data_IF_096460499186
#
_entry.id   IF_096460499186
#
_cell.length_a   1.000
_cell.length_b   1.000
_cell.length_c   1.000
_cell.angle_alpha   90.00
_cell.angle_beta   90.00
_cell.angle_gamma   90.00
#
_symmetry.space_group_name_H-M   'P 1'
#
loop_
_entity.id
_entity.type
_entity.pdbx_description
1 polymer ?
#
# COMPACT_ATOMS: atom_id res chain seq x y z
N UNK A 1 16.10 4.09 -52.77
CA UNK A 1 16.19 3.14 -54.36
C UNK A 1 15.63 1.60 -54.79
N UNK A 2 14.32 1.68 -54.92
CA UNK A 2 14.20 2.00 -56.86
C UNK A 2 14.68 0.70 -57.56
N UNK A 3 14.53 0.07 -58.61
CA UNK A 3 14.87 -0.88 -59.74
C UNK A 3 15.29 -1.73 -59.88
N UNK A 4 14.90 -2.88 -60.44
CA UNK A 4 14.45 -2.69 -61.75
C UNK A 4 14.01 -3.82 -62.29
N UNK A 5 13.38 -3.81 -63.42
CA UNK A 5 12.08 -4.61 -64.02
C UNK A 5 13.02 -5.89 -64.86
N UNK A 6 12.58 -7.23 -65.17
CA UNK A 6 12.80 -8.41 -66.30
C UNK A 6 12.88 -7.13 -67.90
N UNK A 7 14.24 -8.00 -67.87
CA UNK A 7 14.29 -8.51 -69.09
C UNK A 7 14.97 -9.29 -69.69
N UNK A 8 15.83 -10.28 -70.67
CA UNK A 8 15.33 -9.94 -72.11
C UNK A 8 15.22 -11.39 -72.89
N UNK A 9 14.47 -11.80 -73.75
CA UNK A 9 14.35 -12.77 -74.90
C UNK A 9 15.89 -11.83 -75.95
N UNK A 10 16.49 -13.26 -76.10
CA UNK A 10 17.21 -13.20 -77.22
C UNK A 10 17.65 -14.30 -78.00
N UNK A 11 17.27 -15.60 -78.65
CA UNK A 11 17.50 -15.96 -80.05
C UNK A 11 18.89 -16.25 -80.52
N UNK A 12 19.47 -17.43 -81.29
CA UNK A 12 20.12 -17.76 -81.77
C UNK A 12 20.91 -19.13 -81.79
N UNK A 13 20.47 -20.09 -83.32
CA UNK A 13 21.90 -21.13 -83.31
C UNK A 13 21.54 -20.41 -84.75
N UNK A 14 23.38 -20.52 -85.29
CA UNK A 14 23.42 -20.70 -86.68
C UNK A 14 24.70 -21.38 -87.00
N UNK A 15 24.57 -22.27 -87.38
CA UNK A 15 26.00 -22.64 -88.51
C UNK A 15 27.24 -23.15 -87.76
N UNK A 16 28.34 -23.79 -88.01
CA UNK A 16 28.58 -24.54 -89.78
C UNK A 16 28.56 -26.21 -89.50
N UNK A 17 28.36 -26.93 -90.43
CA UNK A 17 29.69 -26.78 -91.67
C UNK A 17 30.35 -28.11 -90.98
N UNK A 18 31.44 -28.64 -92.04
CA UNK A 18 31.49 -29.07 -93.48
C UNK A 18 31.48 -30.52 -94.19
N UNK A 19 31.88 -30.63 -94.93
CA UNK A 19 32.63 -31.98 -96.11
C UNK A 19 32.56 -33.37 -95.41
N UNK A 20 32.92 -34.04 -96.46
CA UNK A 20 33.34 -34.52 -97.74
C UNK A 20 32.69 -35.57 -98.67
N UNK A 21 32.57 -36.94 -99.00
CA UNK A 21 32.34 -36.25 -100.74
C UNK A 21 31.80 -37.23 -101.38
N UNK A 22 31.45 -37.24 -102.60
CA UNK A 22 31.28 -38.61 -103.93
C UNK A 22 31.99 -38.08 -104.97
N UNK A 23 32.64 -39.47 -105.48
CA UNK A 23 33.39 -39.01 -106.77
C UNK A 23 33.72 -40.41 -107.29
N UNK A 24 33.12 -40.79 -108.21
CA UNK A 24 33.50 -41.75 -109.63
C UNK A 24 33.63 -42.90 -109.45
N UNK A 25 33.08 -44.03 -109.59
CA UNK A 25 33.34 -45.28 -110.23
C UNK A 25 34.47 -45.08 -111.97
N UNK A 26 35.16 -46.34 -112.36
CA UNK A 26 34.56 -47.28 -113.64
C UNK A 26 35.02 -48.50 -113.42
N UNK A 27 34.69 -49.34 -114.48
CA UNK A 27 34.68 -51.39 -114.38
C UNK A 27 35.51 -51.33 -114.76
N UNK A 28 35.09 -53.09 -114.82
CA UNK A 28 35.27 -53.57 -115.80
C UNK A 28 34.05 -55.12 -115.14
N UNK A 29 33.46 -55.70 -115.75
CA UNK A 29 33.19 -57.27 -116.04
C UNK A 29 33.62 -58.19 -116.26
N UNK A 30 33.58 -59.36 -115.75
CA UNK A 30 32.51 -60.11 -115.53
C UNK A 30 32.68 -61.04 -114.36
N UNK A 31 31.77 -61.78 -113.80
CA UNK A 31 31.00 -63.24 -113.92
C UNK A 31 30.13 -63.70 -113.04
N UNK A 32 29.20 -64.73 -112.89
CA UNK A 32 28.17 -65.34 -111.80
C UNK A 32 28.36 -64.89 -110.35
N UNK A 33 27.11 -64.89 -110.17
CA UNK A 33 26.51 -64.95 -108.33
C UNK A 33 25.88 -65.96 -108.06
N UNK A 34 26.51 -66.60 -107.47
CA UNK A 34 25.80 -67.70 -106.38
C UNK A 34 25.09 -67.24 -105.26
N UNK A 35 23.82 -67.29 -105.87
CA UNK A 35 22.84 -66.62 -104.67
C UNK A 35 22.32 -67.51 -103.33
N UNK A 36 23.02 -68.78 -103.32
CA UNK A 36 22.90 -69.77 -102.22
C UNK A 36 23.40 -69.49 -100.47
N UNK A 37 24.58 -68.84 -100.87
CA UNK A 37 25.20 -67.96 -99.49
C UNK A 37 24.54 -66.64 -98.93
N UNK A 38 24.73 -65.90 -100.25
CA UNK A 38 23.58 -64.71 -99.57
C UNK A 38 22.19 -64.86 -98.77
N UNK A 39 21.26 -65.96 -99.12
CA UNK A 39 20.37 -66.31 -98.93
C UNK A 39 20.64 -66.97 -97.40
N UNK A 40 21.69 -67.88 -97.19
CA UNK A 40 21.81 -68.03 -95.58
C UNK A 40 22.21 -66.98 -94.67
N UNK A 41 22.75 -66.13 -95.22
CA UNK A 41 23.32 -64.81 -95.08
C UNK A 41 22.37 -63.98 -93.98
N UNK A 42 21.45 -63.72 -95.09
CA UNK A 42 20.56 -62.52 -95.23
C UNK A 42 18.87 -62.94 -94.45
N UNK A 43 19.00 -64.36 -93.79
CA UNK A 43 17.97 -64.71 -92.82
C UNK A 43 18.48 -64.89 -91.82
N UNK A 44 19.97 -65.00 -91.44
CA UNK A 44 20.34 -64.42 -90.24
C UNK A 44 20.97 -63.35 -89.95
N UNK A 45 20.80 -62.67 -90.80
CA UNK A 45 20.67 -60.98 -90.51
C UNK A 45 19.04 -60.63 -90.60
N UNK A 46 18.06 -61.30 -90.53
CA UNK A 46 16.67 -60.90 -90.62
C UNK A 46 16.59 -61.45 -89.38
N UNK A 47 16.95 -62.23 -88.84
CA UNK A 47 16.78 -63.07 -86.97
C UNK A 47 17.40 -62.18 -86.12
N UNK A 48 18.73 -61.96 -86.88
CA UNK A 48 19.47 -61.10 -85.56
C UNK A 48 19.02 -59.75 -85.46
N UNK A 49 18.49 -59.52 -86.71
CA UNK A 49 17.62 -57.71 -86.71
C UNK A 49 16.42 -57.93 -86.16
N UNK A 50 15.82 -59.39 -85.51
CA UNK A 50 14.53 -59.43 -85.29
C UNK A 50 15.04 -59.29 -83.78
N UNK A 51 15.74 -60.06 -83.07
CA UNK A 51 16.15 -60.05 -81.62
C UNK A 51 16.64 -59.05 -81.06
N UNK A 52 17.46 -57.69 -81.88
CA UNK A 52 17.40 -56.94 -81.76
C UNK A 52 16.33 -56.23 -81.49
N UNK A 53 15.17 -56.08 -82.42
CA UNK A 53 14.00 -55.45 -82.49
C UNK A 53 12.82 -55.51 -81.41
N UNK A 54 13.60 -57.14 -80.60
CA UNK A 54 12.85 -57.35 -79.93
C UNK A 54 13.12 -56.81 -78.40
N UNK A 55 14.67 -57.07 -78.22
CA UNK A 55 15.54 -56.21 -77.16
C UNK A 55 15.22 -54.56 -77.39
N UNK A 56 15.33 -54.25 -78.20
CA UNK A 56 14.82 -52.82 -77.87
C UNK A 56 13.42 -52.74 -78.14
N UNK A 57 12.17 -53.27 -78.35
CA UNK A 57 11.01 -52.83 -77.89
C UNK A 57 11.00 -53.80 -76.05
N UNK A 58 11.36 -54.27 -75.82
CA UNK A 58 11.31 -54.81 -73.97
C UNK A 58 12.27 -53.66 -73.34
N UNK A 59 13.41 -53.14 -74.09
CA UNK A 59 14.27 -52.11 -73.48
C UNK A 59 13.38 -50.71 -73.31
N UNK A 60 12.47 -50.44 -74.39
CA UNK A 60 11.42 -49.45 -74.44
C UNK A 60 9.73 -49.50 -73.64
N UNK A 61 9.38 -51.08 -73.48
CA UNK A 61 8.90 -51.30 -72.31
C UNK A 61 9.02 -50.87 -71.11
N UNK A 62 10.52 -51.43 -71.17
CA UNK A 62 11.10 -51.12 -69.40
C UNK A 62 11.02 -49.39 -69.50
N UNK A 63 11.88 -48.58 -70.02
CA UNK A 63 11.32 -47.41 -70.18
C UNK A 63 10.14 -46.66 -69.83
N UNK A 64 9.10 -47.13 -70.83
CA UNK A 64 7.45 -46.67 -70.64
C UNK A 64 7.34 -46.78 -69.17
N UNK A 65 7.43 -48.06 -68.84
CA UNK A 65 6.93 -48.06 -67.30
C UNK A 65 7.82 -47.54 -66.01
N UNK A 66 9.26 -47.17 -66.71
CA UNK A 66 9.98 -46.52 -66.00
C UNK A 66 9.74 -44.83 -65.83
N UNK A 67 9.07 -44.66 -66.88
CA UNK A 67 8.85 -43.00 -67.15
C UNK A 67 7.25 -42.75 -66.77
N UNK A 68 6.37 -44.00 -66.74
CA UNK A 68 5.12 -43.91 -65.59
C UNK A 68 5.31 -43.91 -64.46
N UNK A 69 6.30 -44.94 -64.40
CA UNK A 69 6.94 -44.42 -62.35
C UNK A 69 7.24 -43.06 -61.69
N UNK A 70 8.02 -42.68 -62.81
CA UNK A 70 9.20 -41.24 -62.16
C UNK A 70 7.94 -40.57 -62.26
N UNK A 71 6.48 -40.10 -63.30
CA UNK A 71 5.39 -39.79 -63.20
C UNK A 71 4.31 -39.76 -62.05
N UNK A 72 4.26 -41.28 -61.37
CA UNK A 72 3.70 -41.42 -60.17
C UNK A 72 4.58 -40.80 -58.96
N UNK A 73 5.78 -40.86 -58.89
CA UNK A 73 6.20 -40.55 -57.85
C UNK A 73 6.55 -39.06 -57.56
N UNK A 74 6.54 -38.34 -59.40
CA UNK A 74 6.01 -36.80 -59.59
C UNK A 74 5.26 -36.54 -58.87
N UNK A 75 3.87 -37.12 -59.32
CA UNK A 75 2.86 -36.78 -58.90
C UNK A 75 2.53 -37.31 -57.58
N UNK A 76 3.24 -37.94 -56.58
CA UNK A 76 2.61 -38.36 -54.75
C UNK A 76 3.78 -37.56 -54.71
N UNK A 77 4.84 -36.92 -55.09
CA UNK A 77 5.65 -35.95 -54.03
C UNK A 77 4.93 -34.26 -54.56
N UNK A 78 4.54 -34.16 -55.37
CA UNK A 78 3.56 -32.51 -55.90
C UNK A 78 2.71 -32.92 -54.70
N UNK A 79 1.62 -33.70 -54.18
CA UNK A 79 0.30 -34.34 -53.67
C UNK A 79 1.21 -33.72 -51.93
N UNK A 80 2.09 -35.08 -51.99
CA UNK A 80 2.72 -34.24 -50.54
C UNK A 80 3.25 -33.52 -50.56
N UNK A 81 3.75 -32.38 -51.16
CA UNK A 81 4.50 -30.94 -51.00
C UNK A 81 3.11 -30.09 -50.83
N UNK A 82 1.84 -30.30 -51.47
CA UNK A 82 0.68 -29.73 -51.48
C UNK A 82 -0.07 -29.99 -50.13
N UNK A 83 0.42 -31.39 -49.37
CA UNK A 83 -0.10 -31.47 -48.08
C UNK A 83 0.90 -30.86 -46.79
N UNK A 84 1.79 -30.79 -47.26
CA UNK A 84 2.90 -30.46 -46.24
C UNK A 84 2.52 -28.88 -45.85
N UNK A 85 2.60 -27.98 -47.49
CA UNK A 85 2.19 -26.49 -47.14
C UNK A 85 0.73 -26.45 -46.90
N UNK A 86 -0.21 -26.83 -47.06
CA UNK A 86 -1.27 -26.82 -46.25
C UNK A 86 -1.00 -27.12 -44.63
N UNK A 87 -0.48 -28.04 -44.14
CA UNK A 87 0.07 -28.26 -42.94
C UNK A 87 0.49 -27.23 -42.34
N UNK A 88 1.27 -26.88 -43.08
CA UNK A 88 2.44 -25.26 -42.19
C UNK A 88 1.44 -24.46 -42.05
N UNK A 89 0.53 -24.24 -42.87
CA UNK A 89 -0.59 -23.41 -42.75
C UNK A 89 -1.17 -23.43 -42.14
N UNK A 90 -1.69 -24.55 -41.28
CA UNK A 90 -2.52 -24.62 -39.99
C UNK A 90 -1.37 -24.81 -38.80
N UNK A 91 0.11 -24.63 -39.25
CA UNK A 91 0.63 -24.60 -37.49
C UNK A 91 0.20 -23.54 -36.78
N UNK A 92 0.41 -23.27 -35.47
CA UNK A 92 -0.19 -22.90 -34.43
C UNK A 92 -0.44 -21.41 -34.33
N UNK A 93 0.03 -20.85 -34.98
CA UNK A 93 -0.40 -18.83 -35.35
C UNK A 93 -1.11 -18.58 -34.59
N UNK A 94 -2.21 -18.89 -35.39
CA UNK A 94 -3.88 -18.28 -34.59
C UNK A 94 -3.85 -18.88 -32.48
N UNK A 95 -3.53 -19.70 -32.55
CA UNK A 95 -3.83 -19.88 -30.81
C UNK A 95 -2.23 -19.58 -30.33
N UNK A 96 -1.59 -18.95 -30.70
CA UNK A 96 -0.19 -18.57 -30.74
C UNK A 96 -1.01 -16.84 -30.50
N UNK A 97 -1.81 -16.02 -31.33
CA UNK A 97 -2.37 -15.01 -31.66
C UNK A 97 -3.23 -14.52 -30.55
N UNK A 98 -3.97 -15.83 -30.30
CA UNK A 98 -5.11 -15.99 -28.96
C UNK A 98 -4.32 -15.63 -27.69
N UNK A 99 -3.48 -16.40 -27.31
CA UNK A 99 -2.58 -16.12 -26.12
C UNK A 99 -2.16 -14.79 -26.09
N UNK A 100 -1.60 -13.99 -27.48
CA UNK A 100 -0.77 -12.85 -27.49
C UNK A 100 -1.83 -11.48 -27.17
N UNK A 101 -3.36 -12.19 -27.33
CA UNK A 101 -4.44 -11.43 -27.22
C UNK A 101 -4.50 -10.95 -25.38
N UNK A 102 -4.66 -12.14 -25.37
CA UNK A 102 -4.67 -12.03 -23.86
C UNK A 102 -3.81 -12.07 -22.73
N UNK A 103 -2.75 -11.94 -23.53
CA UNK A 103 -1.59 -11.25 -22.45
C UNK A 103 -1.60 -9.96 -22.68
N UNK A 104 -2.13 -9.16 -23.94
CA UNK A 104 -2.52 -8.28 -23.95
C UNK A 104 -3.45 -7.02 -23.31
N UNK A 105 -4.20 -8.07 -22.93
CA UNK A 105 -5.81 -7.64 -22.23
C UNK A 105 -5.19 -7.91 -20.86
N UNK A 106 -4.87 -9.08 -20.14
CA UNK A 106 -4.14 -9.03 -19.33
C UNK A 106 -3.32 -7.72 -17.93
N UNK A 107 -2.38 -7.49 -19.36
CA UNK A 107 -1.45 -6.32 -18.86
C UNK A 107 -2.45 -5.09 -18.64
N UNK A 108 -3.27 -4.75 -19.90
CA UNK A 108 -3.93 -3.44 -20.01
C UNK A 108 -4.54 -3.29 -18.49
N UNK A 109 -5.35 -4.73 -17.71
CA UNK A 109 -6.33 -4.70 -16.78
C UNK A 109 -5.01 -4.41 -15.74
N UNK A 110 -3.82 -5.12 -15.88
CA UNK A 110 -2.92 -4.65 -14.60
C UNK A 110 -2.76 -3.63 -14.66
N UNK A 111 -2.45 -2.65 -15.52
CA UNK A 111 -2.18 -1.25 -15.97
C UNK A 111 -3.43 -0.45 -15.14
N UNK A 112 -4.42 -0.60 -15.73
CA UNK A 112 -5.30 0.02 -15.09
C UNK A 112 -5.75 -0.23 -13.47
N UNK A 113 -5.44 -1.58 -13.19
CA UNK A 113 -5.69 -1.52 -11.61
C UNK A 113 -4.29 -0.71 -10.66
N UNK A 114 -2.75 -0.64 -11.20
CA UNK A 114 -1.93 -0.26 -10.82
C UNK A 114 -2.34 1.61 -10.66
N UNK A 115 -2.96 2.21 -11.65
CA UNK A 115 -3.19 3.76 -11.73
C UNK A 115 -4.28 3.91 -10.87
N UNK A 116 -5.54 2.78 -10.89
CA UNK A 116 -6.42 2.63 -9.66
C UNK A 116 -6.09 2.88 -8.33
N UNK A 117 -5.16 1.46 -8.21
CA UNK A 117 -4.08 2.05 -6.61
C UNK A 117 -3.68 2.94 -6.43
N UNK A 118 -2.90 3.32 -7.15
CA UNK A 118 -2.02 4.77 -6.85
C UNK A 118 -3.11 6.00 -6.53
N UNK A 119 -3.98 6.19 -7.38
CA UNK A 119 -5.40 6.67 -6.97
C UNK A 119 -6.01 7.06 -5.79
N UNK A 120 -6.50 5.64 -5.50
CA UNK A 120 -7.02 5.54 -4.14
C UNK A 120 -5.89 5.53 -3.08
N UNK A 121 -4.93 5.55 -3.17
CA UNK A 121 -3.65 5.86 -2.23
C UNK A 121 -3.62 7.44 -1.64
N UNK A 122 -3.23 8.16 -3.05
CA UNK A 122 -3.26 9.91 -2.93
C UNK A 122 -4.70 9.96 -2.28
N UNK A 123 -5.92 9.33 -2.76
CA UNK A 123 -7.20 9.83 -2.22
C UNK A 123 -7.20 9.75 -0.78
N UNK A 124 -6.62 8.27 0.07
CA UNK A 124 -6.49 8.23 1.16
C UNK A 124 -5.69 9.24 2.09
N UNK A 125 -4.19 9.28 1.60
CA UNK A 125 -3.71 10.17 2.24
C UNK A 125 -4.16 11.38 1.83
N UNK A 126 -4.68 12.18 1.02
CA UNK A 126 -5.58 13.26 1.41
C UNK A 126 -6.30 13.59 2.65
N UNK A 127 -7.39 11.87 2.54
CA UNK A 127 -8.91 11.90 3.57
C UNK A 127 -7.86 11.86 4.83
N UNK A 128 -6.36 11.34 5.20
CA UNK A 128 -5.91 10.87 6.58
C UNK A 128 -5.51 12.27 6.72
N UNK A 129 -4.39 13.16 5.73
CA UNK A 129 -4.34 14.77 6.06
C UNK A 129 -5.35 15.60 6.87
N UNK A 130 -6.62 15.47 6.31
CA UNK A 130 -7.79 15.91 5.87
C UNK A 130 -8.41 15.75 7.81
N UNK A 131 -8.48 14.47 7.89
CA UNK A 131 -8.63 13.97 8.72
C UNK A 131 -7.95 14.60 10.59
N UNK A 132 -6.55 14.28 9.98
CA UNK A 132 -5.59 15.01 11.06
C UNK A 132 -5.47 16.43 10.94
N UNK A 133 -5.93 17.18 10.42
CA UNK A 133 -6.30 18.62 10.42
C UNK A 133 -7.89 18.89 11.25
N UNK A 134 -8.59 18.18 11.08
CA UNK A 134 -10.00 18.12 11.80
C UNK A 134 -9.98 18.19 13.34
N UNK A 135 -9.19 16.91 13.30
CA UNK A 135 -8.69 16.57 15.01
C UNK A 135 -7.84 17.53 15.68
N UNK A 136 -7.03 18.23 14.72
CA UNK A 136 -6.18 19.51 15.57
C UNK A 136 -7.24 20.41 15.61
N UNK A 137 -7.67 20.93 14.79
CA UNK A 137 -8.56 22.20 15.36
C UNK A 137 -9.95 21.74 16.48
N UNK A 138 -10.67 20.59 16.28
CA UNK A 138 -11.56 20.02 17.42
C UNK A 138 -10.37 20.04 19.00
N UNK A 139 -9.41 19.65 19.02
CA UNK A 139 -8.68 19.94 20.10
C UNK A 139 -8.48 20.79 20.54
N UNK A 140 -8.27 21.86 19.37
CA UNK A 140 -7.90 23.64 20.19
C UNK A 140 -9.00 24.04 20.19
N UNK A 141 -10.38 24.01 19.72
CA UNK A 141 -11.38 24.53 20.13
C UNK A 141 -11.77 23.48 22.12
N UNK A 142 -11.59 22.69 21.64
CA UNK A 142 -11.73 21.78 23.39
C UNK A 142 -10.66 22.54 24.18
N UNK A 143 -9.52 23.24 23.86
CA UNK A 143 -8.86 23.87 24.41
C UNK A 143 -9.44 25.41 25.01
N UNK A 144 -9.42 26.02 24.03
CA UNK A 144 -10.61 27.09 24.05
C UNK A 144 -11.38 27.21 24.66
N UNK A 145 -12.58 26.44 24.62
CA UNK A 145 -13.93 25.84 25.38
C UNK A 145 -13.77 25.84 27.18
N UNK A 146 -12.34 24.73 27.12
CA UNK A 146 -12.03 24.93 28.58
C UNK A 146 -11.47 25.79 29.43
N UNK A 147 -10.24 26.82 28.62
CA UNK A 147 -10.38 28.13 29.12
C UNK A 147 -11.11 29.31 29.21
N UNK A 148 -12.39 29.26 28.23
CA UNK A 148 -13.52 30.04 28.62
C UNK A 148 -14.43 29.42 29.73
N UNK A 149 -14.91 28.37 29.83
CA UNK A 149 -15.14 27.59 31.38
C UNK A 149 -14.44 27.74 32.06
N UNK A 150 -13.40 28.02 32.34
CA UNK A 150 -12.78 28.08 33.71
C UNK A 150 -12.64 29.60 33.92
N UNK A 151 -12.05 30.55 33.17
CA UNK A 151 -12.27 32.01 33.18
C UNK A 151 -14.04 32.64 33.36
N UNK A 152 -14.77 31.52 32.76
CA UNK A 152 -16.38 31.80 33.42
C UNK A 152 -16.86 31.52 34.65
N UNK A 153 -15.92 31.01 35.39
CA UNK A 153 -15.94 30.26 36.61
C UNK A 153 -15.21 31.26 37.82
N UNK A 154 -14.00 31.52 37.24
CA UNK A 154 -13.30 32.59 37.97
C UNK A 154 -14.00 33.80 38.03
N UNK A 155 -14.68 34.67 36.78
CA UNK A 155 -15.92 35.45 37.12
C UNK A 155 -16.78 35.08 37.89
N UNK A 156 -17.41 34.13 38.11
CA UNK A 156 -18.39 34.01 38.86
C UNK A 156 -18.15 34.20 40.30
N UNK A 157 -16.92 33.81 40.17
CA UNK A 157 -16.39 33.78 42.28
C UNK A 157 -15.54 35.11 42.61
N UNK A 158 -15.57 35.76 41.76
CA UNK A 158 -15.25 36.99 41.82
C UNK A 158 -16.47 37.96 41.84
N UNK A 159 -17.17 37.89 41.27
CA UNK A 159 -18.79 38.66 41.37
C UNK A 159 -19.28 38.07 42.62
N UNK A 160 -19.40 36.60 43.30
CA UNK A 160 -20.02 36.26 44.61
C UNK A 160 -19.03 36.84 45.43
N UNK A 161 -17.37 37.06 45.68
CA UNK A 161 -16.80 37.92 46.29
C UNK A 161 -16.94 39.16 46.76
N UNK A 162 -17.59 39.67 45.36
CA UNK A 162 -17.68 40.94 45.30
C UNK A 162 -19.10 41.47 45.62
N UNK A 163 -20.24 40.30 45.91
CA UNK A 163 -21.62 40.37 46.66
C UNK A 163 -21.61 40.21 47.92
N UNK A 164 -20.48 39.61 48.47
CA UNK A 164 -20.56 38.86 50.16
C UNK A 164 -19.94 40.51 50.62
N UNK A 165 -18.50 41.26 49.70
CA UNK A 165 -17.98 42.15 50.52
C UNK A 165 -18.81 43.46 50.52
N UNK A 166 -19.81 43.62 49.10
CA UNK A 166 -21.14 44.62 49.57
C UNK A 166 -21.99 44.15 50.19
N UNK A 167 -22.56 43.37 50.92
CA UNK A 167 -23.19 43.10 51.80
C UNK A 167 -22.23 43.48 53.87
N UNK A 168 -21.40 42.98 53.46
CA UNK A 168 -20.55 43.16 54.60
C UNK A 168 -20.60 44.71 54.64
N UNK A 169 -20.02 45.82 53.99
CA UNK A 169 -20.64 46.98 53.77
C UNK A 169 -21.75 47.65 54.16
N UNK A 170 -22.54 47.52 53.48
CA UNK A 170 -24.01 47.60 53.84
C UNK A 170 -24.34 47.53 55.23
N UNK A 171 -24.43 46.18 55.82
CA UNK A 171 -24.25 46.15 57.42
C UNK A 171 -23.29 46.69 58.17
N UNK A 172 -22.50 47.29 57.63
CA UNK A 172 -21.16 48.19 58.18
C UNK A 172 -22.24 49.06 58.63
N UNK A 173 -22.50 49.87 56.84
CA UNK A 173 -23.16 51.55 57.13
C UNK A 173 -24.34 51.21 58.00
N UNK A 174 -25.32 50.11 58.06
CA UNK A 174 -26.59 49.45 58.86
C UNK A 174 -26.01 50.23 60.87
N UNK A 175 -24.75 49.52 61.13
CA UNK A 175 -24.54 49.57 62.13
C UNK A 175 -24.05 50.82 62.35
N UNK A 176 -23.58 51.37 61.44
CA UNK A 176 -23.09 52.97 61.97
C UNK A 176 -24.27 53.91 62.15
N UNK A 177 -25.15 53.28 61.13
CA UNK A 177 -26.27 54.41 61.01
C UNK A 177 -27.35 54.09 62.73
N UNK A 178 -27.33 53.22 62.77
CA UNK A 178 -27.68 52.66 64.32
C UNK A 178 -26.76 52.95 65.48
N UNK A 179 -25.59 53.43 65.82
CA UNK A 179 -24.46 53.65 66.40
C UNK A 179 -24.70 55.95 66.40
N UNK A 180 -25.59 56.66 64.85
CA UNK A 180 -25.82 57.73 65.21
C UNK A 180 -26.68 57.99 65.42
N UNK A 181 -27.64 57.22 65.30
CA UNK A 181 -29.26 57.10 65.60
C UNK A 181 -29.16 57.24 67.28
N UNK A 182 -28.23 56.06 67.85
CA UNK A 182 -28.03 56.06 69.63
C UNK A 182 -27.23 57.45 69.87
N UNK A 183 -26.71 57.93 69.61
CA UNK A 183 -25.38 58.80 70.19
C UNK A 183 -26.44 60.00 70.20
N UNK A 184 -27.69 60.22 68.65
CA UNK A 184 -28.30 61.35 68.77
C UNK A 184 -29.35 61.66 69.45
N UNK A 185 -29.96 60.33 69.73
CA UNK A 185 -31.06 59.93 70.96
C UNK A 185 -30.39 60.33 72.54
N UNK A 186 -29.13 59.76 72.48
CA UNK A 186 -28.65 60.21 73.72
C UNK A 186 -28.63 61.68 74.09
N UNK A 187 -28.23 62.59 73.28
CA UNK A 187 -27.71 64.12 73.00
C UNK A 187 -28.81 64.57 73.81
N UNK A 188 -29.93 64.37 72.94
CA UNK A 188 -31.11 64.93 72.86
C UNK A 188 -31.67 64.47 74.21
N UNK A 189 -31.45 63.24 74.45
CA UNK A 189 -32.15 62.90 76.61
C UNK A 189 -31.00 63.94 77.39
N UNK A 190 -30.15 64.36 77.19
CA UNK A 190 -28.72 65.10 77.78
C UNK A 190 -29.13 66.59 77.84
N UNK A 191 -29.75 66.49 76.20
CA UNK A 191 -29.84 68.53 76.26
C UNK A 191 -31.17 68.80 77.25
N UNK A 192 -31.84 67.66 76.98
CA UNK A 192 -33.24 67.62 77.69
C UNK A 192 -33.47 68.04 79.00
N UNK A 193 -32.37 66.35 79.62
CA UNK A 193 -32.12 66.97 81.16
C UNK A 193 -31.30 68.03 81.54
N UNK A 194 -30.36 68.89 80.96
CA UNK A 194 -29.51 69.65 81.01
C UNK A 194 -30.78 70.92 80.97
N UNK A 195 -31.76 71.51 80.11
CA UNK A 195 -32.34 72.07 79.80
C UNK A 195 -33.63 71.93 81.01
N UNK A 196 -34.22 70.79 81.96
CA UNK A 196 -34.49 70.53 82.94
C UNK A 196 -34.08 71.49 83.90
N UNK A 197 -32.67 70.63 84.16
CA UNK A 197 -31.84 71.01 85.58
C UNK A 197 -31.45 72.84 84.92
N UNK A 198 -31.50 73.68 83.68
CA UNK A 198 -31.51 75.04 84.27
C UNK A 198 -32.79 75.60 84.43
N UNK A 199 -33.75 75.06 83.80
CA UNK A 199 -35.72 75.21 84.54
C UNK A 199 -35.55 75.12 85.79
N UNK A 200 -34.98 73.88 86.67
CA UNK A 200 -35.25 73.59 88.12
C UNK A 200 -34.48 75.09 88.36
N UNK A 201 -33.05 75.06 87.92
CA UNK A 201 -32.73 75.98 88.93
C UNK A 201 -33.31 77.90 88.10
N UNK A 202 -33.94 78.11 87.39
CA UNK A 202 -34.53 79.05 86.80
C UNK A 202 -36.07 79.57 88.02
N UNK A 203 -36.25 77.97 89.04
CA UNK A 203 -37.15 78.37 89.40
C UNK A 203 -37.13 77.92 90.47
N UNK A 204 -36.14 78.09 91.54
CA UNK A 204 -35.71 77.77 92.82
C UNK A 204 -35.34 78.76 93.67
N UNK A 205 -36.76 79.82 93.97
CA UNK A 205 -36.68 80.58 95.12
C UNK A 205 -38.07 80.84 94.96
N UNK A 206 -38.99 81.07 95.87
CA UNK A 206 -39.23 81.05 97.54
C UNK A 206 -40.26 79.42 97.77
N UNK A 207 -39.92 79.20 99.04
CA UNK A 207 -40.76 78.31 99.88
C UNK A 207 -42.20 78.85 99.97
N UNK A 208 -43.01 78.73 100.33
CA UNK A 208 -43.99 79.08 101.79
C UNK A 208 -44.48 77.34 101.65
N UNK A 209 -44.38 77.14 102.77
CA UNK A 209 -44.27 75.67 103.70
C UNK A 209 -46.08 75.78 104.56
N UNK A 210 -46.76 75.32 103.95
CA UNK A 210 -48.67 74.72 104.62
C UNK A 210 -48.31 73.29 104.66
N UNK A 211 -47.79 73.00 106.14
CA UNK A 211 -48.22 71.76 106.79
C UNK A 211 -48.61 71.04 105.70
N UNK A 212 -48.06 70.00 104.77
CA UNK A 212 -49.02 68.69 105.01
C UNK A 212 -48.44 67.66 105.76
N UNK A 213 -49.45 66.42 106.05
CA UNK A 213 -48.95 65.45 106.91
C UNK A 213 -47.70 64.64 106.72
N UNK A 214 -45.89 65.38 106.91
CA UNK A 214 -45.51 64.63 106.14
C UNK A 214 -44.71 63.78 106.76
N UNK A 215 -45.51 62.14 107.89
CA UNK A 215 -45.53 61.24 108.16
C UNK A 215 -45.84 60.46 106.83
N UNK A 216 -46.80 60.91 106.12
CA UNK A 216 -48.09 60.15 105.14
C UNK A 216 -46.75 60.10 103.88
N UNK A 217 -46.32 61.84 103.34
CA UNK A 217 -45.25 61.81 102.35
C UNK A 217 -44.05 61.11 102.13
N UNK A 218 -43.71 61.29 103.73
CA UNK A 218 -42.34 60.27 103.93
C UNK A 218 -42.21 58.72 103.76
N UNK A 219 -43.95 58.28 104.28
CA UNK A 219 -44.13 56.92 103.86
C UNK A 219 -44.08 56.49 102.35
N UNK A 220 -44.65 57.04 101.52
CA UNK A 220 -44.96 57.35 100.47
C UNK A 220 -44.19 57.14 99.60
N UNK A 221 -42.86 58.34 99.70
CA UNK A 221 -41.97 58.14 99.50
C UNK A 221 -41.15 57.03 99.51
N UNK A 222 -40.95 56.64 100.74
CA UNK A 222 -40.37 55.39 100.72
C UNK A 222 -40.52 53.99 100.07
N UNK A 223 -42.39 54.06 100.21
CA UNK A 223 -42.65 53.05 99.20
C UNK A 223 -42.27 52.94 97.86
N UNK A 224 -42.48 54.17 97.60
CA UNK A 224 -41.98 54.20 96.18
C UNK A 224 -40.20 54.23 95.81
N UNK A 225 -39.67 54.43 96.36
CA UNK A 225 -37.86 54.37 96.60
C UNK A 225 -38.17 52.76 96.94
N UNK A 226 -38.51 51.73 97.56
CA UNK A 226 -38.29 50.44 97.94
C UNK A 226 -38.76 49.53 96.83
N UNK A 227 -40.26 50.12 96.30
CA UNK A 227 -40.83 49.49 94.85
C UNK A 227 -39.85 49.85 93.96
N UNK A 228 -39.20 51.12 93.11
CA UNK A 228 -38.29 50.80 92.64
C UNK A 228 -37.47 50.22 92.81
N UNK A 229 -36.49 50.61 93.63
CA UNK A 229 -35.65 49.52 93.94
C UNK A 229 -35.76 48.07 93.71
N UNK A 230 -37.18 47.44 94.08
CA UNK A 230 -37.14 46.10 93.62
C UNK A 230 -37.49 45.85 92.37
N UNK A 231 -38.10 47.13 91.38
CA UNK A 231 -38.15 47.13 89.89
C UNK A 231 -36.95 46.69 89.46
N UNK A 232 -35.96 47.68 89.60
CA UNK A 232 -34.76 47.63 89.19
C UNK A 232 -33.84 46.73 89.39
N UNK A 233 -34.02 46.17 90.54
CA UNK A 233 -33.51 44.96 90.93
C UNK A 233 -34.29 43.54 90.34
N UNK A 234 -35.48 43.88 90.06
CA UNK A 234 -35.68 42.29 89.08
C UNK A 234 -35.60 42.23 87.31
N UNK A 235 -35.61 43.92 87.20
CA UNK A 235 -35.04 44.23 85.68
C UNK A 235 -34.00 43.74 85.18
N UNK A 236 -33.08 44.42 86.29
CA UNK A 236 -31.36 43.78 86.20
C UNK A 236 -31.24 42.08 86.33
N UNK A 237 -32.05 41.40 86.99
CA UNK A 237 -32.05 39.96 87.06
C UNK A 237 -32.51 39.42 85.95
N UNK A 238 -33.81 39.82 85.51
CA UNK A 238 -34.15 39.48 84.14
C UNK A 238 -33.12 39.97 82.75
N UNK A 239 -32.69 41.18 83.09
CA UNK A 239 -31.72 41.29 81.84
C UNK A 239 -30.47 40.63 81.56
N UNK A 240 -29.79 40.18 83.47
CA UNK A 240 -28.81 39.32 83.15
C UNK A 240 -28.91 38.45 82.73
N UNK A 241 -30.24 37.37 83.57
CA UNK A 241 -30.66 36.31 82.57
C UNK A 241 -31.29 35.83 81.12
N UNK A 242 -31.70 37.02 80.46
CA UNK A 242 -32.17 36.95 79.39
C UNK A 242 -30.37 37.03 78.60
N UNK A 243 -29.31 37.71 78.77
CA UNK A 243 -28.01 37.72 78.79
C UNK A 243 -27.31 36.61 78.56
N UNK A 244 -27.13 35.68 79.48
CA UNK A 244 -27.06 34.66 79.71
C UNK A 244 -27.41 33.38 78.88
N UNK A 245 -28.97 33.69 78.41
CA UNK A 245 -29.96 32.72 77.80
C UNK A 245 -29.38 32.96 76.01
N UNK A 246 -29.02 34.23 75.71
CA UNK A 246 -28.61 34.31 74.76
C UNK A 246 -26.62 33.90 74.92
N UNK A 247 -26.44 34.30 75.39
CA UNK A 247 -24.74 33.65 75.01
C UNK A 247 -24.71 32.08 75.20
N UNK A 248 -25.81 31.22 75.68
CA UNK A 248 -25.63 30.20 76.15
C UNK A 248 -26.05 29.31 74.47
N UNK A 249 -27.34 30.58 74.39
CA UNK A 249 -27.59 29.65 72.81
C UNK A 249 -27.18 30.08 71.75
N UNK A 250 -25.79 31.23 71.21
CA UNK A 250 -25.50 31.55 70.80
C UNK A 250 -24.07 30.34 71.02
N UNK A 251 -23.32 29.82 72.32
CA UNK A 251 -22.86 28.82 72.27
C UNK A 251 -23.01 27.48 71.75
N UNK A 252 -24.19 27.40 72.15
CA UNK A 252 -24.50 25.96 71.33
C UNK A 252 -24.73 26.04 69.86
N UNK A 253 -25.01 27.17 69.34
CA UNK A 253 -25.27 27.26 67.66
C UNK A 253 -24.42 27.52 67.45
N UNK A 254 -22.94 27.73 68.07
CA UNK A 254 -21.57 27.85 67.34
C UNK A 254 -20.95 26.34 67.65
N UNK A 255 -20.73 25.49 68.69
CA UNK A 255 -20.54 24.09 69.25
C UNK A 255 -21.33 23.18 68.00
N UNK A 256 -22.66 22.87 67.65
CA UNK A 256 -23.18 22.68 66.72
C UNK A 256 -22.58 22.91 65.24
N UNK A 257 -22.43 24.18 64.65
CA UNK A 257 -21.34 24.79 63.45
C UNK A 257 -20.40 23.80 63.50
N UNK A 258 -19.48 23.75 64.38
CA UNK A 258 -18.45 23.33 64.69
C UNK A 258 -18.50 21.75 64.62
N UNK A 259 -19.33 21.30 64.76
CA UNK A 259 -19.87 19.96 64.45
C UNK A 259 -19.99 19.50 63.23
N UNK A 260 -20.82 20.00 62.55
CA UNK A 260 -21.27 20.14 61.10
C UNK A 260 -20.21 20.05 60.35
N UNK A 261 -19.21 21.33 60.69
CA UNK A 261 -17.78 21.86 59.61
C UNK A 261 -16.83 20.50 60.17
N UNK A 262 -16.71 19.71 61.28
CA UNK A 262 -15.67 17.96 61.73
C UNK A 262 -16.53 17.16 60.76
N UNK A 263 -17.75 17.08 60.90
CA UNK A 263 -18.73 16.16 59.82
C UNK A 263 -17.83 16.40 58.24
N UNK A 264 -18.54 16.96 58.22
CA UNK A 264 -18.13 17.63 56.37
C UNK A 264 -16.69 17.35 56.24
N UNK A 265 -15.70 17.79 57.04
CA UNK A 265 -14.37 17.72 56.79
C UNK A 265 -13.91 16.15 57.29
N UNK A 266 -14.78 15.43 57.65
CA UNK A 266 -14.28 13.84 57.09
C UNK A 266 -15.03 13.20 56.15
N UNK A 267 -16.12 13.55 55.93
CA UNK A 267 -16.69 12.80 54.70
C UNK A 267 -15.64 12.79 53.62
N UNK A 268 -15.13 14.51 53.35
CA UNK A 268 -14.51 15.27 52.53
C UNK A 268 -12.84 14.15 52.52
N UNK A 269 -12.52 14.01 53.87
CA UNK A 269 -11.64 13.11 54.09
C UNK A 269 -11.63 12.06 53.37
N UNK A 270 -12.81 11.08 53.20
CA UNK A 270 -13.16 10.15 53.45
C UNK A 270 -13.45 10.18 51.54
N UNK A 271 -13.94 10.67 50.99
CA UNK A 271 -14.15 10.94 49.48
C UNK A 271 -12.36 11.16 48.76
N UNK A 272 -11.52 11.80 49.42
CA UNK A 272 -10.66 11.52 49.35
C UNK A 272 -10.01 10.28 49.19
N UNK A 273 -10.01 9.67 50.27
CA UNK A 273 -9.08 8.36 50.68
C UNK A 273 -9.69 7.37 49.04
N UNK A 274 -11.19 7.62 49.19
CA UNK A 274 -11.78 6.62 48.39
C UNK A 274 -11.21 6.80 46.55
N UNK A 275 -11.06 7.49 46.33
CA UNK A 275 -10.41 8.57 45.09
C UNK A 275 -9.04 8.57 44.78
N UNK A 276 -8.54 8.55 46.14
CA UNK A 276 -7.34 8.22 46.00
C UNK A 276 -6.75 6.30 45.97
N UNK A 277 -8.05 5.69 46.29
CA UNK A 277 -7.74 4.04 46.04
C UNK A 277 -8.17 4.23 44.58
N UNK A 278 -9.15 4.29 44.05
CA UNK A 278 -9.75 4.50 43.14
C UNK A 278 -8.88 4.76 41.70
N UNK A 279 -7.93 5.93 41.90
CA UNK A 279 -6.89 5.84 41.02
C UNK A 279 -5.99 5.13 41.27
N UNK A 280 -5.17 4.43 42.67
CA UNK A 280 -4.42 3.89 42.54
C UNK A 280 -4.54 2.49 41.52
N UNK A 281 -6.01 1.71 42.44
CA UNK A 281 -6.27 0.90 40.92
C UNK A 281 -6.15 1.13 39.86
N UNK A 282 -6.95 2.03 38.95
CA UNK A 282 -6.74 2.38 37.68
C UNK A 282 -5.20 2.72 37.33
N UNK A 283 -4.22 2.91 37.76
CA UNK A 283 -2.67 3.15 37.71
C UNK A 283 -2.32 1.80 38.01
N UNK A 284 -2.37 0.75 38.77
CA UNK A 284 -1.77 -0.88 38.45
C UNK A 284 -2.80 -1.22 36.96
N UNK A 285 -4.20 -1.32 36.91
CA UNK A 285 -5.24 -1.53 35.67
C UNK A 285 -3.72 -1.37 34.15
N UNK A 286 -3.90 0.09 34.97
CA UNK A 286 -3.09 0.65 33.20
C UNK A 286 -1.30 -0.11 33.46
N UNK A 287 -0.91 0.31 34.16
CA UNK A 287 0.87 -0.29 34.33
C UNK A 287 0.52 -1.86 33.63
N UNK A 288 -0.64 -3.02 34.35
CA UNK A 288 -0.93 -4.60 33.91
C UNK A 288 -1.22 -3.91 32.52
N UNK A 289 -2.10 -3.05 31.68
CA UNK A 289 -2.04 -3.26 30.22
C UNK A 289 -0.81 -3.32 29.45
N UNK A 290 0.05 -2.02 29.67
CA UNK A 290 1.10 -1.62 28.91
C UNK A 290 1.73 -2.69 28.95
N UNK A 291 1.93 -3.88 30.14
CA UNK A 291 2.90 -4.58 30.66
C UNK A 291 2.92 -5.63 29.49
N UNK A 292 1.04 -6.12 29.20
CA UNK A 292 0.47 -7.05 28.21
C UNK A 292 0.92 -6.79 26.96
N UNK A 293 0.51 -5.26 26.75
CA UNK A 293 0.89 -5.22 24.91
C UNK A 293 2.09 -5.01 24.67
N UNK A 294 3.49 -4.44 25.83
CA UNK A 294 4.86 -5.04 25.69
C UNK A 294 5.00 -6.23 25.13
N UNK A 295 4.35 -7.35 26.08
CA UNK A 295 4.84 -9.10 26.23
C UNK A 295 4.20 -9.26 24.72
N UNK A 296 3.04 -8.83 23.85
CA UNK A 296 2.42 -9.52 22.67
C UNK A 296 3.05 -8.16 21.55
N UNK A 297 3.85 -7.79 21.95
CA UNK A 297 4.51 -6.61 21.00
C UNK A 297 6.19 -7.47 20.78
N UNK A 298 6.81 -7.79 22.05
CA UNK A 298 7.61 -8.83 22.07
C UNK A 298 7.08 -10.50 21.54
N UNK A 299 6.17 -10.66 21.90
CA UNK A 299 5.57 -12.31 20.91
C UNK A 299 6.19 -11.87 19.37
N UNK A 300 5.15 -11.35 19.16
CA UNK A 300 5.25 -10.47 17.53
C UNK A 300 6.46 -10.37 17.05
N UNK A 301 7.09 -9.56 17.42
CA UNK A 301 8.76 -9.80 17.10
C UNK A 301 9.28 -10.71 17.48
N UNK A 302 9.15 -11.75 17.83
CA UNK A 302 9.94 -13.43 18.46
C UNK A 302 9.33 -13.81 16.65
N UNK A 303 7.70 -13.97 16.50
CA UNK A 303 7.44 -15.19 15.75
C UNK A 303 7.55 -14.57 14.41
N UNK A 304 7.58 -13.17 13.89
CA UNK A 304 9.05 -12.53 12.84
C UNK A 304 9.76 -12.82 12.74
N UNK A 305 10.18 -12.88 13.51
CA UNK A 305 11.96 -12.91 13.51
C UNK A 305 12.08 -14.56 12.71
N UNK A 306 10.81 -15.69 13.98
CA UNK A 306 10.98 -17.38 12.95
C UNK A 306 10.42 -17.66 11.89
N UNK A 307 9.48 -16.27 11.39
CA UNK A 307 9.59 -16.47 9.65
C UNK A 307 10.84 -15.85 9.23
N UNK A 308 10.64 -14.96 9.44
CA UNK A 308 11.73 -15.05 8.42
C UNK A 308 13.11 -15.41 8.29
N UNK A 309 13.36 -16.06 9.50
CA UNK A 309 14.81 -17.48 9.43
C UNK A 309 13.93 -18.50 8.70
N UNK A 310 12.58 -19.10 9.08
CA UNK A 310 11.79 -20.08 8.05
C UNK A 310 12.27 -19.59 6.60
N UNK A 311 11.90 -18.26 6.13
CA UNK A 311 11.56 -18.15 5.00
C UNK A 311 13.48 -18.22 4.26
N UNK A 312 14.18 -17.58 5.35
CA UNK A 312 15.89 -17.76 4.46
C UNK A 312 16.28 -18.86 4.17
N UNK A 313 15.89 -19.87 5.18
CA UNK A 313 15.95 -21.46 5.25
C UNK A 313 15.72 -21.99 3.74
N UNK A 314 14.30 -21.91 3.82
CA UNK A 314 13.83 -22.11 2.43
C UNK A 314 13.67 -21.46 1.22
N UNK A 315 14.63 -20.12 1.13
CA UNK A 315 15.49 -19.71 -0.05
C UNK A 315 16.59 -19.87 -0.22
N UNK A 316 17.61 -20.73 0.60
CA UNK A 316 18.98 -21.51 0.32
C UNK A 316 18.25 -22.74 -0.03
N UNK A 317 17.74 -23.50 0.49
CA UNK A 317 16.96 -24.96 0.07
C UNK A 317 17.07 -24.46 -1.54
N UNK A 318 16.09 -23.50 -1.32
CA UNK A 318 15.70 -23.29 -2.91
C UNK A 318 16.55 -22.81 -3.85
N UNK A 319 17.98 -22.25 -3.01
CA UNK A 319 18.79 -21.88 -4.23
C UNK A 319 19.88 -23.40 -4.03
N UNK A 320 20.32 -23.89 -3.21
CA UNK A 320 20.98 -25.32 -3.39
C UNK A 320 20.36 -26.47 -4.19
N UNK A 321 19.01 -26.59 -4.22
CA UNK A 321 18.48 -26.88 -5.44
C UNK A 321 18.64 -26.84 -7.18
N UNK A 322 18.68 -25.44 -7.48
CA UNK A 322 19.14 -24.42 -8.30
C UNK A 322 20.55 -24.72 -9.03
N UNK A 323 21.44 -24.69 -7.91
CA UNK A 323 22.89 -24.93 -8.60
C UNK A 323 23.11 -26.35 -8.34
N UNK A 324 22.59 -27.65 -7.70
CA UNK A 324 22.29 -28.81 -7.75
C UNK A 324 22.02 -29.66 -9.56
N UNK A 325 20.91 -28.32 -9.99
CA UNK A 325 20.13 -28.84 -11.45
C UNK A 325 20.82 -28.07 -12.47
N UNK A 326 21.22 -26.97 -11.96
CA UNK A 326 22.68 -26.81 -13.08
C UNK A 326 23.71 -27.84 -13.03
N UNK A 327 24.45 -27.87 -11.96
CA UNK A 327 25.45 -29.08 -11.80
C UNK A 327 25.12 -30.42 -12.85
N UNK A 328 24.13 -31.09 -12.81
CA UNK A 328 23.26 -31.83 -13.34
C UNK A 328 23.10 -31.36 -14.80
N UNK A 329 22.54 -30.31 -15.30
CA UNK A 329 22.60 -29.86 -16.59
C UNK A 329 24.06 -29.76 -17.66
N UNK A 330 24.71 -29.42 -16.93
CA UNK A 330 26.31 -29.69 -16.84
C UNK A 330 26.74 -30.86 -17.16
N UNK A 331 26.57 -32.10 -16.26
CA UNK A 331 26.98 -33.38 -16.57
C UNK A 331 26.43 -33.90 -17.65
N UNK A 332 25.02 -33.79 -17.85
CA UNK A 332 24.22 -33.90 -18.90
C UNK A 332 24.96 -33.81 -20.23
N UNK A 333 25.03 -32.48 -20.60
CA UNK A 333 25.78 -31.50 -21.63
C UNK A 333 27.75 -32.54 -21.76
N UNK A 334 28.16 -32.84 -20.93
CA UNK A 334 29.28 -33.57 -21.10
C UNK A 334 29.50 -34.42 -21.28
N UNK A 335 28.28 -35.65 -20.78
CA UNK A 335 28.13 -36.84 -21.26
C UNK A 335 27.69 -37.00 -22.72
N UNK A 336 26.82 -35.73 -23.14
CA UNK A 336 26.41 -35.29 -24.25
C UNK A 336 27.64 -35.38 -25.65
N UNK A 337 28.39 -34.87 -25.41
CA UNK A 337 29.46 -34.30 -25.93
C UNK A 337 30.48 -35.72 -26.40
N UNK A 338 30.56 -36.38 -24.85
CA UNK A 338 31.27 -37.77 -25.00
C UNK A 338 30.35 -38.47 -26.32
N UNK A 339 29.43 -38.55 -25.92
CA UNK A 339 28.41 -39.25 -26.93
C UNK A 339 28.36 -38.84 -28.41
N UNK A 340 28.56 -37.83 -28.61
CA UNK A 340 28.52 -37.10 -29.88
C UNK A 340 30.13 -37.32 -30.37
N UNK A 341 30.87 -37.50 -29.49
CA UNK A 341 32.46 -37.99 -30.04
C UNK A 341 32.82 -39.07 -30.69
N UNK A 342 31.86 -40.53 -29.28
CA UNK A 342 31.91 -42.07 -29.89
C UNK A 342 30.95 -42.15 -30.66
N UNK A 343 30.24 -41.62 -31.28
CA UNK A 343 29.05 -41.60 -32.51
C UNK A 343 30.51 -41.16 -33.85
N UNK A 344 30.82 -40.25 -33.94
CA UNK A 344 32.07 -39.95 -34.89
C UNK A 344 33.25 -40.89 -34.95
N UNK A 345 33.64 -41.76 -33.95
CA UNK A 345 34.65 -42.86 -33.48
C UNK A 345 33.83 -43.96 -34.61
N UNK A 346 32.52 -44.43 -34.50
CA UNK A 346 31.78 -45.11 -34.43
C UNK A 346 31.84 -44.98 -36.29
N UNK A 347 31.02 -43.86 -36.54
CA UNK A 347 31.13 -43.46 -38.17
C UNK A 347 32.35 -43.76 -38.88
N UNK A 348 33.79 -43.37 -38.19
CA UNK A 348 34.64 -43.61 -38.89
C UNK A 348 35.33 -44.87 -38.56
N UNK A 349 35.10 -45.60 -37.73
CA UNK A 349 35.16 -47.14 -37.71
C UNK A 349 34.42 -47.60 -38.77
N UNK A 350 32.83 -47.66 -39.05
CA UNK A 350 31.89 -47.97 -39.90
C UNK A 350 32.97 -47.87 -40.90
N UNK A 351 33.00 -46.16 -41.55
CA UNK A 351 33.69 -46.39 -43.17
C UNK A 351 35.03 -46.49 -43.22
N UNK A 352 35.97 -47.07 -42.23
CA UNK A 352 37.39 -47.87 -42.84
C UNK A 352 36.82 -49.42 -42.96
N UNK A 353 35.65 -50.06 -41.98
CA UNK A 353 35.54 -51.37 -42.48
C UNK A 353 34.84 -51.35 -44.16
N UNK A 354 33.46 -50.33 -44.30
CA UNK A 354 33.17 -50.76 -45.34
C UNK A 354 34.43 -50.13 -46.57
N UNK A 355 35.43 -49.20 -46.08
CA UNK A 355 36.94 -49.61 -47.11
C UNK A 355 37.11 -50.75 -47.26
N UNK A 356 37.36 -51.62 -46.17
CA UNK A 356 37.94 -53.04 -46.30
C UNK A 356 37.03 -54.05 -46.63
N UNK A 357 35.75 -53.83 -47.00
CA UNK A 357 34.65 -54.66 -47.20
C UNK A 357 34.95 -54.57 -48.86
N UNK A 358 35.62 -53.21 -49.55
CA UNK A 358 35.54 -53.06 -50.78
C UNK A 358 36.92 -53.46 -51.42
N UNK A 359 37.57 -53.88 -50.80
CA UNK A 359 38.74 -54.76 -50.78
C UNK A 359 38.48 -56.63 -50.66
N UNK A 360 37.97 -57.27 -50.37
CA UNK A 360 37.44 -58.12 -50.18
C UNK A 360 36.25 -58.52 -51.08
N UNK A 361 35.62 -58.03 -51.75
CA UNK A 361 34.47 -58.26 -52.35
C UNK A 361 34.28 -58.22 -53.87
N UNK A 362 34.30 -59.62 -54.68
CA UNK A 362 34.05 -59.17 -56.07
C UNK A 362 33.10 -58.65 -56.35
N UNK A 363 31.98 -58.28 -57.43
CA UNK A 363 31.16 -57.71 -57.30
C UNK A 363 29.63 -57.83 -57.77
N UNK A 364 28.55 -57.85 -56.85
CA UNK A 364 26.94 -57.68 -56.91
C UNK A 364 26.46 -56.22 -56.57
N UNK A 365 25.65 -55.82 -57.02
CA UNK A 365 25.68 -54.26 -56.97
C UNK A 365 24.22 -54.60 -56.39
N UNK A 366 23.70 -53.15 -55.35
CA UNK A 366 23.16 -51.69 -55.77
C UNK A 366 22.74 -50.79 -54.59
N UNK A 367 23.28 -50.06 -54.12
CA UNK A 367 22.32 -48.94 -53.18
C UNK A 367 21.08 -49.03 -52.35
N UNK A 368 20.92 -48.25 -51.08
CA UNK A 368 20.70 -46.79 -51.74
C UNK A 368 21.20 -45.93 -49.90
N UNK A 369 22.07 -45.17 -50.39
CA UNK A 369 22.14 -43.34 -49.98
C UNK A 369 21.68 -43.04 -48.38
N UNK A 370 21.86 -42.91 -47.25
CA UNK A 370 21.48 -42.17 -46.21
C UNK A 370 21.93 -40.68 -46.36
N UNK A 371 21.32 -40.16 -46.62
CA UNK A 371 22.08 -38.23 -46.20
C UNK A 371 21.75 -38.12 -44.75
N UNK A 372 22.91 -37.56 -44.23
CA UNK A 372 23.09 -37.37 -42.63
C UNK A 372 22.84 -35.20 -43.28
N UNK A 373 21.52 -34.65 -42.80
CA UNK A 373 21.39 -33.65 -43.44
C UNK A 373 22.27 -32.89 -42.26
N UNK A 374 23.57 -32.09 -42.85
CA UNK A 374 23.82 -31.45 -41.01
C UNK A 374 22.72 -29.90 -41.02
N UNK A 375 22.31 -29.85 -39.59
CA UNK A 375 21.44 -28.85 -39.02
C UNK A 375 22.69 -27.99 -38.29
N UNK A 376 22.77 -26.95 -39.32
CA UNK A 376 23.68 -25.60 -38.66
C UNK A 376 22.47 -25.41 -37.09
N UNK A 377 23.27 -25.56 -35.91
CA UNK A 377 23.01 -24.87 -34.59
C UNK A 377 23.54 -23.56 -34.55
N UNK A 378 22.82 -22.45 -34.70
CA UNK A 378 22.67 -21.11 -35.00
C UNK A 378 22.97 -21.26 -33.16
N UNK A 379 24.40 -21.32 -32.95
CA UNK A 379 24.85 -20.27 -31.97
C UNK A 379 24.58 -18.58 -31.96
N UNK A 380 23.31 -18.10 -31.53
CA UNK A 380 23.29 -16.56 -31.51
C UNK A 380 23.97 -16.38 -30.33
N UNK A 381 24.92 -16.04 -30.60
CA UNK A 381 26.34 -14.54 -29.60
C UNK A 381 25.31 -13.70 -29.51
N UNK A 382 24.79 -13.98 -27.88
CA UNK A 382 23.82 -12.25 -27.90
C UNK A 382 25.31 -11.29 -27.15
N UNK A 383 25.23 -10.32 -28.66
CA UNK A 383 26.73 -9.00 -28.93
C UNK A 383 25.88 -8.26 -27.18
N UNK A 384 26.74 -8.09 -26.70
CA UNK A 384 26.62 -7.13 -25.35
C UNK A 384 27.01 -5.83 -26.01
N UNK A 385 25.02 -5.64 -26.20
CA UNK A 385 24.58 -4.08 -26.84
C UNK A 385 24.92 -3.41 -25.85
N UNK A 386 25.90 -2.53 -25.68
CA UNK A 386 25.33 -1.34 -24.50
C UNK A 386 24.37 -0.65 -24.49
N UNK A 387 23.63 -0.39 -24.65
CA UNK A 387 22.13 0.34 -23.83
C UNK A 387 22.21 1.89 -23.85
N UNK A 388 23.42 2.83 -24.43
CA UNK A 388 23.73 4.12 -23.76
C UNK A 388 21.71 4.78 -24.10
N UNK A 389 21.35 4.83 -22.91
CA UNK A 389 19.86 5.19 -22.47
C UNK A 389 20.12 7.35 -22.67
N UNK A 390 19.51 8.16 -23.16
CA UNK A 390 19.57 9.34 -23.17
C UNK A 390 17.99 9.80 -22.03
N UNK A 391 18.61 10.27 -21.07
CA UNK A 391 17.62 10.88 -20.24
C UNK A 391 17.00 11.96 -20.43
N UNK A 392 15.82 12.12 -20.93
CA UNK A 392 14.89 13.57 -21.31
C UNK A 392 14.03 14.15 -19.95
N UNK A 393 14.34 14.67 -19.20
CA UNK A 393 13.99 15.34 -18.14
C UNK A 393 12.81 16.32 -18.60
N UNK A 394 11.43 15.95 -18.76
CA UNK A 394 10.19 17.10 -18.64
C UNK A 394 10.28 17.72 -17.68
N UNK A 395 10.02 18.88 -17.42
CA UNK A 395 9.73 19.55 -16.21
C UNK A 395 8.70 20.60 -16.53
N UNK A 396 7.45 20.58 -16.43
CA UNK A 396 6.23 21.05 -16.53
C UNK A 396 5.24 21.44 -15.49
N UNK A 397 5.37 23.11 -15.00
CA UNK A 397 4.44 23.71 -14.20
C UNK A 397 2.82 23.63 -14.64
N UNK A 398 2.31 22.96 -13.81
CA UNK A 398 0.81 23.26 -13.84
C UNK A 398 0.10 23.97 -13.11
N UNK A 399 -1.02 24.08 -12.91
CA UNK A 399 -2.01 25.72 -12.01
C UNK A 399 -3.04 25.62 -12.98
N UNK A 400 -4.49 25.06 -11.95
CA UNK A 400 -5.55 24.86 -11.82
C UNK A 400 -6.16 24.04 -13.14
N UNK A 401 -5.12 23.05 -13.07
CA UNK A 401 -5.47 22.22 -14.65
C UNK A 401 -4.66 22.30 -15.71
N UNK A 402 -4.13 23.96 -15.85
CA UNK A 402 -3.28 23.70 -17.26
C UNK A 402 -2.28 24.04 -17.54
N UNK A 403 -1.43 23.60 -18.35
CA UNK A 403 0.21 23.46 -18.47
C UNK A 403 0.68 25.07 -18.53
N UNK A 404 1.31 25.89 -17.61
CA UNK A 404 1.37 27.18 -17.95
C UNK A 404 2.93 27.32 -18.18
N UNK A 405 3.66 26.25 -18.44
CA UNK A 405 5.25 26.60 -19.02
C UNK A 405 5.52 24.58 -18.91
N UNK A 406 6.47 24.16 -20.61
CA UNK A 406 6.44 23.35 -20.66
C UNK A 406 8.24 23.05 -20.87
N UNK A 407 9.09 23.32 -20.01
CA UNK A 407 10.86 23.19 -20.79
C UNK A 407 11.34 21.68 -20.18
N UNK A 408 11.61 21.35 -21.71
CA UNK A 408 12.59 20.12 -21.89
C UNK A 408 14.42 20.40 -22.01
N UNK A 409 15.13 19.55 -20.89
CA UNK A 409 16.03 19.82 -21.23
C UNK A 409 17.04 18.46 -21.36
N UNK A 410 17.42 18.13 -22.61
CA UNK A 410 18.24 17.16 -22.80
C UNK A 410 19.89 16.82 -21.98
N UNK A 411 20.04 16.05 -21.36
CA UNK A 411 21.50 15.45 -21.00
C UNK A 411 21.89 14.20 -21.39
N UNK A 412 23.04 14.63 -22.15
CA UNK A 412 23.69 13.87 -23.08
C UNK A 412 24.90 13.43 -21.96
N UNK A 413 25.05 12.18 -21.22
CA UNK A 413 26.25 11.58 -20.23
C UNK A 413 26.91 10.96 -21.22
N UNK A 414 28.33 11.73 -21.64
CA UNK A 414 29.10 10.99 -22.57
C UNK A 414 29.85 10.32 -21.04
N UNK A 415 29.90 9.11 -21.39
CA UNK A 415 30.98 8.19 -21.26
C UNK A 415 31.96 7.91 -22.81
#
# INVERSE_FOLDING_TARGET
MERRRITSAARRRLGPGTRLSLARMPPPLPTRVDFSLAGALNAGFKETRASERAEMMELNDRFASYIEKVRFLEQQNKALAAELNQLRAKEPTKLADVYQAELRELRLRLDQLTANSARLEVERDNLAQDLATVRQKLQDETNLRLEAENNLAAYRQEADEATLARLDLERKIESLEEEIRFLRKIHEEEVRELQEQLARQQVHVELDVAKPDLTAALKEIRTQYEAMASSNMHEAEEWYRSKFADLTDAAARNAELLRQAKHEANDYRRQLQSLTCDLESLRGTNESLERQMREQEERHVREAASYQEALARLEEEGQSLKDEMARHLQEYQDLLNVKLALDIEIATYRKLLEGEENRITIPVQTFSNLQIRETSLDTKSVSEGHLKRNIVVKTVEMRDGEVIKESKQEHKDVM
#
